data_IF_962011820068
#
_entry.id   IF_962011820068
#
_cell.length_a   1.000
_cell.length_b   1.000
_cell.length_c   1.000
_cell.angle_alpha   90.00
_cell.angle_beta   90.00
_cell.angle_gamma   90.00
#
_symmetry.space_group_name_H-M   'P 1'
#
loop_
_entity.id
_entity.type
_entity.pdbx_description
1 polymer ?
#
# COMPACT_ATOMS: atom_id res chain seq x y z
N UNK A 1 22.34 -59.97 -53.02
CA UNK A 1 20.89 -60.48 -53.89
C UNK A 1 19.72 -60.40 -53.23
N UNK A 2 18.82 -59.74 -53.20
CA UNK A 2 18.16 -59.60 -54.94
C UNK A 2 17.36 -58.40 -54.43
N UNK A 3 16.91 -57.77 -55.79
CA UNK A 3 16.44 -56.82 -56.11
C UNK A 3 14.71 -56.83 -56.11
N UNK A 4 13.60 -56.01 -56.12
CA UNK A 4 12.70 -55.84 -56.86
C UNK A 4 11.54 -55.19 -56.08
N UNK A 5 11.00 -53.62 -56.49
CA UNK A 5 10.06 -53.30 -57.45
C UNK A 5 8.66 -53.02 -56.92
N UNK A 6 8.87 -51.01 -57.07
CA UNK A 6 7.40 -50.58 -57.25
C UNK A 6 6.10 -50.84 -57.55
N UNK A 7 5.53 -50.17 -56.32
CA UNK A 7 4.61 -49.37 -57.47
C UNK A 7 3.86 -48.20 -55.98
N UNK A 8 3.38 -47.18 -56.31
CA UNK A 8 2.68 -46.05 -56.68
C UNK A 8 1.31 -45.63 -56.47
N UNK A 9 1.17 -44.69 -56.50
CA UNK A 9 -0.04 -43.81 -56.21
C UNK A 9 -0.62 -43.71 -54.32
N UNK A 10 -0.65 -42.57 -53.87
CA UNK A 10 -1.19 -41.14 -54.11
C UNK A 10 -2.54 -41.07 -53.69
N UNK A 11 -2.35 -40.08 -52.56
CA UNK A 11 -3.41 -39.66 -51.88
C UNK A 11 -3.04 -38.40 -50.33
N UNK A 12 -3.32 -37.09 -50.26
CA UNK A 12 -4.60 -36.32 -50.89
C UNK A 12 -3.61 -35.18 -49.63
N UNK A 13 -4.37 -34.08 -50.30
CA UNK A 13 -4.24 -32.99 -49.73
C UNK A 13 -4.84 -32.89 -48.39
N UNK A 14 -4.47 -32.85 -47.10
CA UNK A 14 -5.30 -32.79 -46.09
C UNK A 14 -5.18 -31.47 -44.88
N UNK A 15 -5.80 -30.30 -45.45
CA UNK A 15 -5.89 -29.12 -44.45
C UNK A 15 -5.75 -29.55 -42.94
N UNK A 16 -4.20 -28.88 -42.45
CA UNK A 16 -4.11 -28.80 -41.22
C UNK A 16 -4.87 -27.57 -40.48
N UNK A 17 -6.27 -28.04 -40.03
CA UNK A 17 -6.66 -26.59 -39.63
C UNK A 17 -6.38 -26.51 -37.97
N UNK A 18 -5.19 -25.78 -37.61
CA UNK A 18 -4.94 -25.60 -36.49
C UNK A 18 -6.13 -24.36 -35.61
N UNK A 19 -6.87 -25.36 -35.17
CA UNK A 19 -8.10 -25.05 -33.94
C UNK A 19 -7.03 -24.35 -32.65
N UNK A 20 -7.26 -23.00 -32.95
CA UNK A 20 -6.59 -22.21 -31.46
C UNK A 20 -7.80 -22.50 -30.48
N UNK A 21 -7.66 -23.07 -29.57
CA UNK A 21 -8.35 -23.04 -28.60
C UNK A 21 -8.16 -21.94 -27.68
N UNK A 22 -9.42 -20.84 -27.50
CA UNK A 22 -9.04 -20.06 -26.35
C UNK A 22 -8.95 -20.21 -25.10
N UNK A 23 -7.83 -20.10 -24.78
CA UNK A 23 -7.66 -20.33 -23.39
C UNK A 23 -8.42 -19.32 -22.64
N UNK A 24 -9.02 -19.44 -21.82
CA UNK A 24 -10.13 -19.29 -20.71
C UNK A 24 -8.74 -18.88 -19.69
N UNK A 25 -8.27 -18.08 -19.52
CA UNK A 25 -7.60 -16.89 -18.46
C UNK A 25 -8.43 -17.00 -16.97
N UNK A 26 -8.32 -17.64 -15.78
CA UNK A 26 -9.23 -17.36 -15.22
C UNK A 26 -8.99 -15.90 -14.57
N UNK A 27 -10.38 -14.97 -14.13
CA UNK A 27 -10.21 -14.06 -13.87
C UNK A 27 -8.86 -13.57 -12.49
N UNK A 28 -8.28 -13.13 -12.49
CA UNK A 28 -7.34 -12.88 -11.91
C UNK A 28 -7.92 -12.75 -10.28
N UNK A 29 -7.40 -12.66 -9.34
CA UNK A 29 -7.82 -12.42 -8.09
C UNK A 29 -8.20 -11.04 -7.81
N UNK A 30 -9.24 -10.68 -7.15
CA UNK A 30 -9.52 -9.36 -7.30
C UNK A 30 -8.20 -8.16 -6.75
N UNK A 31 -8.42 -7.17 -6.54
CA UNK A 31 -7.21 -6.34 -5.68
C UNK A 31 -6.99 -6.40 -4.42
N UNK A 32 -6.37 -6.63 -4.14
CA UNK A 32 -6.23 -6.06 -2.23
C UNK A 32 -6.72 -4.66 -2.20
N UNK A 33 -8.01 -4.51 -1.15
CA UNK A 33 -8.67 -2.95 -1.17
C UNK A 33 -8.72 -2.89 0.76
N UNK A 34 -7.90 -1.76 0.99
CA UNK A 34 -8.40 -1.66 2.43
C UNK A 34 -9.05 -0.43 2.57
N UNK A 35 -9.83 0.00 3.75
CA UNK A 35 -10.46 1.35 4.27
C UNK A 35 -10.04 1.65 5.47
N UNK A 36 -9.77 2.99 5.66
CA UNK A 36 -9.45 3.72 6.51
C UNK A 36 -11.06 3.45 7.29
N UNK A 37 -10.91 3.76 8.81
CA UNK A 37 -12.27 3.90 9.72
C UNK A 37 -12.64 5.14 9.48
N UNK A 38 -13.89 5.00 9.73
CA UNK A 38 -14.66 6.67 9.17
C UNK A 38 -14.26 7.70 10.17
N UNK A 39 -13.56 7.24 11.24
CA UNK A 39 -13.21 8.86 12.34
C UNK A 39 -11.19 8.86 12.12
N UNK A 40 -10.77 8.25 10.84
CA UNK A 40 -9.49 8.24 10.74
C UNK A 40 -8.97 9.92 9.90
N UNK A 41 -10.19 10.68 10.13
CA UNK A 41 -9.75 11.94 9.38
C UNK A 41 -11.38 12.91 10.13
N UNK A 42 -10.54 14.08 10.73
CA UNK A 42 -11.96 14.92 11.02
C UNK A 42 -11.71 15.86 10.31
N UNK A 43 -13.31 16.05 9.80
CA UNK A 43 -13.53 16.94 8.94
C UNK A 43 -13.99 16.33 7.21
N UNK A 44 -14.19 17.38 5.99
CA UNK A 44 -14.76 17.16 4.74
C UNK A 44 -13.22 16.84 4.24
N UNK A 45 -12.27 16.37 4.82
CA UNK A 45 -11.06 16.14 3.94
C UNK A 45 -11.11 14.92 3.13
N UNK A 46 -9.90 14.85 2.14
CA UNK A 46 -9.61 13.30 1.47
C UNK A 46 -9.09 12.42 2.77
N UNK A 47 -9.51 11.54 2.66
CA UNK A 47 -8.55 10.42 4.23
C UNK A 47 -7.33 10.19 3.51
N UNK A 48 -6.83 9.70 2.56
CA UNK A 48 -5.74 9.45 1.80
C UNK A 48 -4.40 10.72 1.79
N UNK A 49 -4.71 11.62 1.75
CA UNK A 49 -4.21 12.91 1.68
C UNK A 49 -3.98 13.20 3.24
N UNK A 50 -4.32 13.16 4.04
CA UNK A 50 -4.54 13.40 5.82
C UNK A 50 -3.60 12.23 5.93
N UNK A 51 -3.61 11.07 5.27
CA UNK A 51 -3.00 9.52 6.11
C UNK A 51 -1.20 9.96 5.33
N UNK A 52 -1.08 10.25 4.18
CA UNK A 52 0.08 10.52 3.32
C UNK A 52 0.99 11.79 4.07
N UNK A 53 0.23 12.90 4.82
CA UNK A 53 0.46 14.35 5.08
C UNK A 53 0.87 14.13 7.26
N UNK A 54 0.04 13.18 7.33
CA UNK A 54 0.18 12.77 8.96
C UNK A 54 1.49 11.64 9.12
N UNK A 55 1.60 10.79 7.87
CA UNK A 55 2.75 9.70 8.25
C UNK A 55 4.21 10.36 7.63
N UNK A 56 3.93 11.13 6.41
CA UNK A 56 5.19 12.30 6.48
C UNK A 56 5.92 12.90 7.93
N UNK A 57 4.71 13.89 8.10
CA UNK A 57 5.40 14.12 9.61
C UNK A 57 5.61 13.11 10.35
N UNK A 58 5.12 12.29 10.68
CA UNK A 58 5.44 11.30 11.94
C UNK A 58 6.59 10.40 11.81
N UNK A 59 7.07 10.11 10.67
CA UNK A 59 7.82 9.24 10.46
C UNK A 59 9.11 9.82 9.59
N UNK A 60 9.11 11.25 9.23
CA UNK A 60 9.95 12.40 9.15
C UNK A 60 10.36 12.79 10.65
N UNK A 61 9.98 12.91 11.95
CA UNK A 61 10.29 13.31 13.05
C UNK A 61 9.67 12.50 14.08
N UNK A 62 9.72 11.63 14.11
CA UNK A 62 9.18 10.74 15.53
C UNK A 62 9.64 10.94 16.56
N UNK A 63 10.30 11.19 17.53
CA UNK A 63 10.55 12.54 18.48
C UNK A 63 9.13 13.22 18.34
N UNK A 64 8.18 13.91 17.60
CA UNK A 64 7.41 14.98 17.94
C UNK A 64 6.37 13.99 18.61
N UNK A 65 5.93 12.70 18.42
CA UNK A 65 5.30 11.99 19.17
C UNK A 65 5.74 10.89 20.10
N UNK A 66 6.90 11.04 20.79
CA UNK A 66 7.71 10.45 22.07
C UNK A 66 6.98 9.88 23.13
N UNK A 67 6.42 8.95 24.00
CA UNK A 67 5.56 8.73 24.68
C UNK A 67 3.98 9.29 24.19
N UNK A 68 3.70 9.56 22.87
CA UNK A 68 1.97 9.33 22.61
C UNK A 68 1.85 8.08 21.67
N UNK A 69 1.69 6.97 22.30
CA UNK A 69 1.29 5.61 21.77
C UNK A 69 0.02 5.50 20.99
N UNK A 70 -0.63 6.58 21.42
CA UNK A 70 -1.94 6.77 20.69
C UNK A 70 -1.75 7.30 18.94
N UNK A 71 -0.99 8.44 18.90
CA UNK A 71 -0.47 9.12 17.79
C UNK A 71 0.38 7.93 16.94
N UNK A 72 1.28 6.88 17.48
CA UNK A 72 2.10 6.05 17.07
C UNK A 72 1.15 5.20 16.25
N UNK A 73 -0.02 4.82 17.02
CA UNK A 73 -0.63 3.55 16.39
C UNK A 73 -1.18 3.95 15.23
N UNK A 74 -1.83 5.48 15.07
CA UNK A 74 -2.94 6.37 14.42
C UNK A 74 -1.79 6.20 12.75
N UNK A 75 -0.66 6.59 12.97
CA UNK A 75 0.60 6.84 12.18
C UNK A 75 0.87 5.58 11.66
N UNK A 76 1.14 4.68 12.26
CA UNK A 76 1.23 3.07 11.87
C UNK A 76 0.27 2.79 11.20
N UNK A 77 -1.16 2.47 11.31
CA UNK A 77 -2.03 2.23 10.41
C UNK A 77 -2.45 3.08 9.48
N UNK A 78 -2.07 4.27 9.19
CA UNK A 78 -1.93 4.89 7.94
C UNK A 78 -0.62 4.58 7.18
N UNK A 79 -0.14 4.54 7.87
CA UNK A 79 1.26 3.54 6.70
C UNK A 79 0.65 2.21 6.31
N UNK A 80 0.02 1.19 7.14
CA UNK A 80 -0.30 0.03 6.70
C UNK A 80 -1.48 0.30 5.04
N UNK A 81 -2.01 1.02 5.55
CA UNK A 81 -3.59 1.63 4.49
C UNK A 81 -2.34 2.08 3.80
N UNK A 82 -1.90 2.84 3.51
CA UNK A 82 -1.18 3.61 2.53
C UNK A 82 -0.01 2.74 1.71
N UNK A 83 0.10 1.33 2.22
CA UNK A 83 1.31 0.80 1.55
C UNK A 83 0.49 -0.33 0.56
N UNK A 84 -0.58 -0.41 0.58
CA UNK A 84 -1.95 -0.94 -0.41
C UNK A 84 -2.62 -0.20 -1.20
N UNK A 85 -3.10 0.99 -0.83
CA UNK A 85 -3.65 1.80 -1.07
C UNK A 85 -2.92 2.69 -2.14
N UNK A 86 -1.88 2.90 -1.99
CA UNK A 86 -0.44 3.51 -3.09
C UNK A 86 -0.36 2.55 -4.41
N UNK A 87 -0.49 1.60 -4.16
CA UNK A 87 0.21 0.53 -4.80
C UNK A 87 -1.45 -0.21 -5.80
N UNK A 88 -2.51 0.12 -5.38
CA UNK A 88 -3.10 -0.44 -6.18
C UNK A 88 -4.69 0.34 -6.40
N UNK A 89 -4.61 1.09 -5.76
CA UNK A 89 -5.84 2.49 -5.58
C UNK A 89 -5.63 3.12 -7.26
N UNK A 90 -6.53 2.96 -7.96
CA UNK A 90 -6.41 3.91 -8.94
C UNK A 90 -6.40 5.07 -8.72
N UNK A 91 -6.94 6.01 -8.47
CA UNK A 91 -6.41 7.43 -7.59
C UNK A 91 -4.75 7.53 -8.07
N UNK A 92 -4.58 7.13 -7.52
CA UNK A 92 -2.88 7.10 -7.36
C UNK A 92 -1.99 6.39 -8.48
N UNK A 93 -2.66 5.94 -9.26
CA UNK A 93 -2.07 5.38 -10.44
C UNK A 93 -0.98 6.55 -11.35
N UNK A 94 -1.37 7.98 -11.16
CA UNK A 94 -0.29 8.92 -11.62
C UNK A 94 0.89 8.88 -10.52
N UNK A 95 1.45 8.25 -9.74
CA UNK A 95 2.29 8.67 -8.79
C UNK A 95 3.42 7.55 -9.68
N UNK A 96 4.51 7.45 -9.20
CA UNK A 96 5.94 7.09 -9.53
C UNK A 96 5.61 5.58 -9.30
N UNK A 97 5.95 4.43 -9.87
CA UNK A 97 5.87 3.20 -9.32
C UNK A 97 6.98 3.01 -8.44
N UNK A 98 8.46 3.80 -7.87
CA UNK A 98 8.90 3.83 -6.64
C UNK A 98 8.42 4.19 -5.69
N UNK A 99 6.88 4.77 -5.51
CA UNK A 99 6.17 4.63 -4.40
C UNK A 99 6.11 3.97 -3.26
N UNK A 100 4.76 2.98 -4.22
CA UNK A 100 4.96 1.91 -4.41
C UNK A 100 5.82 0.95 -3.66
N UNK A 101 7.19 0.51 -4.41
CA UNK A 101 8.00 -0.19 -4.12
C UNK A 101 8.86 0.23 -2.32
N UNK A 102 8.94 1.78 -2.36
CA UNK A 102 9.63 2.31 -0.79
C UNK A 102 8.78 1.95 0.25
N UNK A 103 6.91 1.99 -0.26
CA UNK A 103 6.32 1.72 1.14
C UNK A 103 6.12 0.26 1.11
N UNK A 104 6.40 -0.45 0.50
CA UNK A 104 6.43 -2.05 0.48
C UNK A 104 7.88 -2.24 1.63
N UNK A 105 8.69 -1.83 1.46
CA UNK A 105 10.21 -1.58 1.92
C UNK A 105 9.84 -1.09 3.69
N UNK A 106 9.41 -0.44 3.57
CA UNK A 106 9.39 0.71 4.88
C UNK A 106 7.87 0.04 5.45
N UNK A 107 7.59 -1.17 4.97
CA UNK A 107 5.95 -1.77 5.78
C UNK A 107 7.09 -2.59 6.47
N UNK A 108 7.70 -3.38 5.97
CA UNK A 108 8.53 -4.41 6.89
C UNK A 108 9.41 -4.21 8.10
N UNK A 109 9.94 -2.37 7.82
CA UNK A 109 10.67 -1.89 8.79
C UNK A 109 9.41 -1.57 9.90
N UNK A 110 8.79 -1.06 9.37
CA UNK A 110 7.51 -0.51 10.39
C UNK A 110 6.92 -1.72 11.34
N UNK A 111 6.56 -2.87 10.73
CA UNK A 111 6.01 -4.06 11.41
C UNK A 111 7.06 -4.62 12.27
N UNK A 112 8.23 -4.91 11.85
CA UNK A 112 9.09 -4.90 13.03
C UNK A 112 9.47 -3.92 14.37
N UNK A 113 9.84 -2.79 14.01
CA UNK A 113 9.63 -2.23 14.78
C UNK A 113 8.60 -2.01 15.70
N UNK A 114 7.39 -2.06 15.58
CA UNK A 114 6.21 -2.47 16.16
C UNK A 114 6.04 -3.67 16.96
N UNK A 115 6.69 -4.93 16.46
CA UNK A 115 6.73 -5.85 16.40
C UNK A 115 5.22 -6.52 16.16
N UNK A 116 4.43 -6.14 14.56
CA UNK A 116 3.21 -6.62 14.08
C UNK A 116 3.85 -8.15 13.46
N UNK A 117 2.93 -9.38 13.56
CA UNK A 117 3.10 -10.30 12.71
C UNK A 117 3.20 -9.78 11.29
N UNK A 118 4.66 -10.79 10.16
CA UNK A 118 4.91 -9.97 9.13
C UNK A 118 3.95 -10.84 7.79
N UNK A 119 3.20 -11.36 8.14
CA UNK A 119 2.21 -12.02 7.57
C UNK A 119 0.73 -11.37 7.80
N UNK A 120 0.55 -10.57 8.83
CA UNK A 120 -0.31 -10.12 9.29
C UNK A 120 -1.27 -9.61 7.82
N UNK A 121 -2.50 -9.81 8.01
CA UNK A 121 -3.36 -9.29 7.01
C UNK A 121 -3.48 -7.77 7.17
N UNK A 122 -3.68 -6.63 6.23
CA UNK A 122 -3.15 -4.98 6.67
C UNK A 122 -4.40 -4.71 7.23
N UNK A 123 -5.83 -5.33 6.70
CA UNK A 123 -7.11 -4.53 7.36
C UNK A 123 -7.15 -5.15 8.94
N UNK A 124 -7.03 -6.15 9.27
CA UNK A 124 -7.27 -6.18 10.54
C UNK A 124 -6.06 -5.59 11.60
N UNK A 125 -4.93 -4.97 11.08
CA UNK A 125 -4.00 -4.70 11.74
C UNK A 125 -4.38 -3.46 11.49
N UNK A 126 -5.40 -2.42 10.62
CA UNK A 126 -5.61 -1.10 10.38
C UNK A 126 -6.44 -1.00 11.52
N UNK A 127 -7.71 -2.02 11.47
CA UNK A 127 -8.54 -1.68 12.55
C UNK A 127 -8.52 -2.32 13.96
N UNK A 128 -7.42 -2.70 14.04
CA UNK A 128 -6.94 -2.96 15.36
C UNK A 128 -6.06 -1.48 16.08
N UNK A 129 -4.79 -1.18 15.21
CA UNK A 129 -4.48 0.14 15.48
C UNK A 129 -5.06 1.22 15.87
N UNK A 130 -6.41 1.53 14.99
CA UNK A 130 -7.04 2.65 15.35
C UNK A 130 -8.23 2.18 16.37
N UNK A 131 -8.53 0.92 16.67
CA UNK A 131 -9.02 1.00 18.01
C UNK A 131 -8.21 1.10 19.39
N UNK A 132 -7.09 0.79 18.97
CA UNK A 132 -6.49 0.68 20.16
C UNK A 132 -5.84 2.58 20.46
N UNK A 133 -5.74 3.44 19.36
CA UNK A 133 -5.63 4.88 19.16
C UNK A 133 -6.74 5.08 20.29
N UNK A 134 -7.80 4.98 20.02
CA UNK A 134 -8.88 5.42 20.70
C UNK A 134 -9.39 5.19 21.89
N UNK A 135 -8.66 3.91 22.33
CA UNK A 135 -8.95 3.03 23.31
C UNK A 135 -7.90 4.12 24.48
N UNK A 136 -7.02 4.64 23.68
CA UNK A 136 -5.70 5.23 24.70
C UNK A 136 -6.02 6.50 24.57
N UNK A 137 -6.42 7.30 23.61
CA UNK A 137 -7.10 8.78 23.77
C UNK A 137 -8.08 9.03 24.76
N UNK A 138 -8.90 7.84 25.31
CA UNK A 138 -9.99 7.21 26.35
C UNK A 138 -9.39 7.02 27.67
N UNK A 139 -8.02 7.27 27.62
CA UNK A 139 -7.32 6.72 29.04
C UNK A 139 -7.34 5.37 29.30
N UNK A 140 -8.16 3.94 28.62
CA UNK A 140 -8.32 3.26 28.45
C UNK A 140 -7.24 2.02 27.79
N UNK A 141 -5.85 2.55 28.98
CA UNK A 141 -4.63 1.02 28.11
C UNK A 141 -5.13 -0.39 28.61
N UNK A 142 -5.84 -0.29 28.85
CA UNK A 142 -5.99 -1.81 29.39
C UNK A 142 -6.66 -2.62 28.04
N UNK A 143 -7.44 -1.40 27.88
CA UNK A 143 -8.45 -2.15 26.53
C UNK A 143 -7.62 -2.33 25.19
N UNK A 144 -6.69 -1.03 24.85
CA UNK A 144 -5.86 -1.18 24.09
C UNK A 144 -4.71 -2.39 24.29
N UNK A 145 -4.44 -2.69 25.20
CA UNK A 145 -3.78 -3.99 25.22
C UNK A 145 -4.29 -5.26 24.97
N UNK A 146 -5.51 -5.20 25.25
CA UNK A 146 -6.31 -6.18 24.91
C UNK A 146 -6.70 -6.25 23.14
N UNK A 147 -6.89 -5.44 22.83
CA UNK A 147 -6.88 -4.94 21.33
C UNK A 147 -6.02 -5.84 20.65
N UNK A 148 -4.41 -4.80 21.06
CA UNK A 148 -3.45 -5.46 20.51
C UNK A 148 -2.73 -6.98 20.91
N UNK A 149 -3.76 -7.60 20.09
CA UNK A 149 -3.01 -9.18 21.06
C UNK A 149 -2.75 -9.98 19.88
N UNK A 150 -2.19 -11.43 20.26
CA UNK A 150 -1.99 -12.30 19.23
C UNK A 150 -3.17 -12.83 18.55
N UNK A 151 -3.38 -13.31 17.05
CA UNK A 151 -1.78 -13.24 16.73
C UNK A 151 -1.41 -12.05 15.94
N UNK A 152 -2.13 -11.32 15.77
CA UNK A 152 -1.67 -9.97 14.80
C UNK A 152 -0.45 -8.94 15.47
N UNK A 153 -0.08 -9.71 16.81
CA UNK A 153 0.74 -8.75 17.62
C UNK A 153 1.10 -9.91 18.68
N UNK A 154 2.11 -10.58 17.91
CA UNK A 154 2.59 -11.85 18.80
C UNK A 154 3.36 -11.45 20.19
N UNK A 155 4.34 -10.45 20.67
CA UNK A 155 4.19 -10.13 21.90
C UNK A 155 3.47 -9.60 22.71
N UNK A 156 1.88 -9.12 22.19
CA UNK A 156 1.13 -9.07 23.16
C UNK A 156 0.84 -7.33 23.30
N UNK A 157 0.10 -7.11 23.88
CA UNK A 157 -0.43 -5.82 22.91
C UNK A 157 0.92 -4.50 24.27
N UNK A 158 0.89 -4.93 25.85
CA UNK A 158 1.74 -4.20 26.70
C UNK A 158 3.43 -3.89 25.82
N UNK A 159 4.15 -4.88 25.24
CA UNK A 159 5.00 -4.53 24.44
C UNK A 159 4.58 -4.13 23.19
N UNK A 160 3.98 -4.24 22.13
CA UNK A 160 3.47 -2.82 21.36
C UNK A 160 3.07 -1.86 21.64
N UNK A 161 2.66 -1.42 22.59
CA UNK A 161 2.39 -0.31 22.76
C UNK A 161 3.59 0.41 23.64
N UNK A 162 4.49 -0.38 24.56
CA UNK A 162 5.83 -0.09 24.44
C UNK A 162 6.37 0.36 23.26
N UNK A 163 6.49 -0.37 22.25
CA UNK A 163 7.13 0.34 21.22
C UNK A 163 6.78 1.19 20.37
N UNK A 164 5.59 1.43 20.25
CA UNK A 164 4.65 2.41 19.82
C UNK A 164 5.20 3.91 20.50
N UNK A 165 5.56 3.84 22.00
CA UNK A 165 5.52 5.16 22.71
C UNK A 165 7.13 5.62 22.35
N UNK A 166 7.66 4.74 21.91
CA UNK A 166 9.38 4.72 21.75
C UNK A 166 9.71 4.39 20.46
N UNK A 167 9.01 4.91 19.13
CA UNK A 167 9.10 4.61 17.78
C UNK A 167 10.87 5.39 17.30
N UNK A 168 11.16 4.55 16.67
CA UNK A 168 12.69 4.81 16.64
C UNK A 168 12.63 5.49 15.04
N UNK A 169 13.75 6.41 14.25
CA UNK A 169 13.90 6.61 13.15
C UNK A 169 13.79 5.43 12.24
N UNK A 170 13.13 5.54 11.42
CA UNK A 170 12.40 4.06 10.31
C UNK A 170 13.10 5.18 8.67
N UNK A 171 13.86 4.75 8.54
CA UNK A 171 14.90 5.64 7.60
C UNK A 171 13.61 4.77 6.06
N UNK A 172 13.74 4.00 6.05
CA UNK A 172 12.81 3.76 4.57
C UNK A 172 10.93 4.03 4.88
N UNK A 173 10.30 4.47 6.05
CA UNK A 173 9.53 4.77 5.82
C UNK A 173 9.49 6.09 5.85
N UNK A 174 10.13 6.97 6.71
CA UNK A 174 10.86 7.92 6.19
C UNK A 174 10.85 8.30 4.75
N UNK A 175 11.89 7.61 3.91
CA UNK A 175 11.59 8.32 2.41
C UNK A 175 10.67 8.03 1.72
N UNK A 176 9.56 6.55 2.12
CA UNK A 176 8.62 6.43 1.38
C UNK A 176 7.66 7.37 1.82
N UNK A 177 7.47 8.35 2.72
CA UNK A 177 6.18 8.80 2.97
C UNK A 177 6.76 10.60 2.33
N UNK A 178 7.80 10.64 2.38
CA UNK A 178 8.30 11.59 2.03
C UNK A 178 8.34 11.57 0.35
N UNK A 179 8.56 10.74 -0.30
CA UNK A 179 8.24 10.41 -1.74
C UNK A 179 6.65 10.63 -1.81
N UNK A 180 6.28 10.19 -1.28
CA UNK A 180 4.66 9.96 -1.57
C UNK A 180 4.11 11.58 -1.42
N UNK A 181 4.76 12.08 -0.26
CA UNK A 181 3.96 13.60 -0.38
C UNK A 181 4.56 14.82 -1.27
N UNK A 182 5.87 14.36 -1.61
CA UNK A 182 6.46 14.76 -2.95
C UNK A 182 5.55 14.94 -4.19
N UNK A 183 5.09 13.47 -4.65
CA UNK A 183 4.10 13.26 -5.57
C UNK A 183 2.51 13.61 -5.66
N UNK A 184 2.13 13.73 -4.25
CA UNK A 184 0.88 14.24 -3.84
C UNK A 184 0.72 16.31 -4.48
N UNK A 185 2.20 16.43 -4.21
CA UNK A 185 2.26 17.67 -4.57
C UNK A 185 2.71 18.24 -5.86
N UNK A 186 2.96 17.32 -6.32
CA UNK A 186 3.34 17.32 -7.88
C UNK A 186 2.27 17.07 -8.72
N UNK A 187 1.32 16.50 -8.28
CA UNK A 187 -0.24 16.09 -9.32
C UNK A 187 -1.06 17.36 -8.86
N UNK A 188 -1.02 17.85 -7.40
CA UNK A 188 -1.59 19.08 -7.48
C UNK A 188 -1.96 20.49 -8.36
N UNK A 189 -0.23 20.89 -8.38
CA UNK A 189 0.33 21.70 -8.74
C UNK A 189 -0.14 21.44 -10.51
N UNK A 190 -0.14 20.03 -10.99
CA UNK A 190 -0.54 19.88 -12.15
C UNK A 190 -1.51 20.11 -12.47
N UNK A 191 -2.53 19.70 -11.43
CA UNK A 191 -4.25 20.24 -11.44
C UNK A 191 -4.76 21.95 -11.50
N UNK A 192 -3.81 22.32 -10.66
CA UNK A 192 -4.28 23.86 -10.27
C UNK A 192 -4.03 25.24 -11.77
N UNK A 193 -2.78 24.18 -12.83
CA UNK A 193 -2.50 24.80 -14.06
C UNK A 193 -3.42 24.73 -15.08
N UNK A 194 -4.55 25.95 -14.76
CA UNK A 194 -5.85 25.77 -16.26
C UNK A 194 -4.95 26.27 -17.40
N UNK A 195 -5.09 25.20 -18.21
CA UNK A 195 -4.48 25.53 -19.94
C UNK A 195 -3.49 26.00 -20.04
N UNK A 196 -2.98 24.53 -20.60
CA UNK A 196 -1.42 25.17 -21.24
C UNK A 196 -1.62 26.08 -22.10
N UNK A 197 -1.68 27.34 -22.16
CA UNK A 197 -0.90 28.09 -23.44
C UNK A 197 -0.23 27.27 -24.56
N UNK A 198 -1.26 27.52 -25.50
CA UNK A 198 -0.91 27.22 -26.64
C UNK A 198 -0.20 28.23 -27.23
N UNK A 199 1.06 28.43 -27.77
CA UNK A 199 1.79 29.28 -27.91
C UNK A 199 1.60 29.89 -29.58
N UNK A 200 1.21 31.13 -29.14
CA UNK A 200 0.68 31.96 -30.17
C UNK A 200 1.32 31.86 -31.22
N UNK A 201 0.67 31.26 -32.79
CA UNK A 201 1.85 31.47 -33.81
C UNK A 201 1.74 32.91 -34.15
N UNK A 202 2.58 33.57 -33.50
CA UNK A 202 2.95 35.26 -34.24
C UNK A 202 3.57 35.29 -35.77
N UNK A 203 2.67 34.90 -36.51
CA UNK A 203 3.81 35.38 -37.60
C UNK A 203 4.19 36.68 -38.04
N UNK A 204 5.67 36.73 -38.05
CA UNK A 204 6.46 37.74 -38.28
C UNK A 204 6.58 37.32 -40.15
#
# INVERSE_FOLDING_TARGET
MTAWRLSRMGLGLGGLLFLSLPGCTPPGPPPLSVSLPPDAVQGAGDPTRAAIINTAYVFGNPGSIAGQPAEAARAVANYEYLAVELRFGPRWAGFSPLVATEFAQGLQEVRNAVGIAPSAPPQPVIDALYAASRALRAGDTASAERILSPPLFPAGGAATLQRLAALPLLPHANNATALALGEMNRQDQERERPGGISPGRGRR
#
